data_IF_702454367931
#
_entry.id   IF_702454367931
#
_cell.length_a   1.000
_cell.length_b   1.000
_cell.length_c   1.000
_cell.angle_alpha   90.00
_cell.angle_beta   90.00
_cell.angle_gamma   90.00
#
_symmetry.space_group_name_H-M   'P 1'
#
loop_
_entity.id
_entity.type
_entity.pdbx_description
1 polymer ?
#
# COMPACT_ATOMS: atom_id res chain seq x y z
N UNK A 1 11.97 -18.43 -2.01
CA UNK A 1 12.69 -19.03 -3.35
C UNK A 1 12.60 -18.71 -4.86
N UNK A 2 13.11 -17.31 -5.41
CA UNK A 2 12.29 -16.41 -6.36
C UNK A 2 13.05 -17.54 -7.70
N UNK A 3 13.95 -18.06 -7.96
CA UNK A 3 14.83 -18.46 -8.77
C UNK A 3 13.80 -19.81 -9.09
N UNK A 4 12.81 -20.48 -8.29
CA UNK A 4 11.87 -21.74 -8.70
C UNK A 4 10.55 -21.06 -9.73
N UNK A 5 10.36 -20.16 -9.53
CA UNK A 5 8.81 -20.05 -10.30
C UNK A 5 9.74 -18.95 -11.93
N UNK A 6 8.62 -19.30 -13.03
CA UNK A 6 9.30 -17.81 -13.86
C UNK A 6 8.37 -16.63 -13.18
N UNK A 7 7.46 -16.75 -12.69
CA UNK A 7 6.71 -15.27 -11.92
C UNK A 7 6.60 -15.57 -11.19
N UNK A 8 6.92 -13.99 -9.70
CA UNK A 8 6.55 -14.23 -8.65
C UNK A 8 7.84 -14.86 -7.59
N UNK A 9 7.42 -15.01 -6.12
CA UNK A 9 8.18 -16.05 -5.73
C UNK A 9 7.48 -17.01 -4.61
N UNK A 10 7.89 -18.20 -3.87
CA UNK A 10 7.44 -19.45 -3.41
C UNK A 10 8.55 -19.14 -1.99
N UNK A 11 6.96 -19.00 -1.11
CA UNK A 11 7.61 -19.17 0.12
C UNK A 11 8.42 -20.36 1.12
N UNK A 12 8.90 -20.78 2.19
CA UNK A 12 9.29 -21.98 2.13
C UNK A 12 8.26 -22.70 2.96
N UNK A 13 7.20 -22.38 3.52
CA UNK A 13 5.99 -22.54 4.24
C UNK A 13 4.94 -23.38 2.75
N UNK A 14 4.81 -22.53 2.12
CA UNK A 14 3.99 -23.22 0.80
C UNK A 14 4.40 -24.25 0.05
N UNK A 15 6.04 -23.92 -0.43
CA UNK A 15 7.06 -24.88 -0.84
C UNK A 15 6.42 -25.96 -0.11
N UNK A 16 6.56 -26.26 0.69
CA UNK A 16 6.39 -27.37 1.92
C UNK A 16 5.54 -27.86 1.68
N UNK A 17 4.45 -27.37 1.98
CA UNK A 17 2.84 -27.35 1.85
C UNK A 17 2.70 -28.08 -0.07
N UNK A 18 3.51 -27.37 -0.87
CA UNK A 18 2.96 -27.97 -2.22
C UNK A 18 4.05 -29.42 -2.46
N UNK A 19 5.35 -29.57 -1.64
CA UNK A 19 6.04 -30.63 -2.01
C UNK A 19 5.28 -31.92 -1.33
N UNK A 20 4.84 -31.51 -0.19
CA UNK A 20 3.33 -32.60 0.55
C UNK A 20 2.41 -32.86 -0.38
N UNK A 21 1.86 -32.23 -1.06
CA UNK A 21 1.01 -32.44 -2.05
C UNK A 21 1.36 -33.46 -3.00
N UNK A 22 2.60 -32.45 -3.60
CA UNK A 22 3.21 -33.67 -4.62
C UNK A 22 3.55 -35.54 -4.43
N UNK A 23 3.64 -35.42 -3.32
CA UNK A 23 4.13 -36.82 -3.11
C UNK A 23 2.97 -37.61 -2.05
N UNK A 24 1.75 -37.18 -2.04
CA UNK A 24 0.74 -37.74 -0.98
C UNK A 24 -0.91 -37.29 -1.56
N UNK A 25 -0.70 -36.78 -2.76
CA UNK A 25 -1.73 -36.35 -3.12
C UNK A 25 -2.92 -35.11 -2.44
N UNK A 26 -2.66 -35.23 -1.24
CA UNK A 26 -3.65 -34.27 -0.42
C UNK A 26 -2.88 -32.79 0.06
N UNK A 27 -3.90 -32.20 0.05
CA UNK A 27 -2.94 -30.77 0.16
C UNK A 27 -3.35 -30.79 1.86
N UNK A 28 -2.22 -30.02 2.47
CA UNK A 28 -2.44 -29.68 3.78
C UNK A 28 -3.25 -28.10 4.52
N UNK A 29 -3.60 -28.26 4.92
CA UNK A 29 -4.35 -27.04 5.84
C UNK A 29 -3.45 -25.72 6.37
N UNK A 30 -3.54 -24.68 5.79
CA UNK A 30 -2.73 -23.96 5.41
C UNK A 30 -1.81 -23.16 6.81
N UNK A 31 -0.83 -22.72 6.87
CA UNK A 31 -0.59 -22.65 8.27
C UNK A 31 -0.96 -21.23 8.89
N UNK A 32 -1.47 -21.06 9.52
CA UNK A 32 -2.07 -19.76 10.22
C UNK A 32 -0.89 -18.75 10.73
N UNK A 33 -0.05 -18.98 10.68
CA UNK A 33 1.56 -18.32 11.22
C UNK A 33 1.90 -17.32 9.70
N UNK A 34 1.04 -17.79 8.76
CA UNK A 34 2.07 -17.26 7.32
C UNK A 34 0.55 -17.00 6.53
N UNK A 35 -0.70 -17.38 6.47
CA UNK A 35 -1.77 -16.81 6.46
C UNK A 35 -3.21 -16.06 7.06
N UNK A 36 -2.27 -15.25 8.10
CA UNK A 36 -3.17 -14.20 8.94
C UNK A 36 -2.13 -13.08 9.10
N UNK A 37 -2.08 -12.13 9.68
CA UNK A 37 -1.67 -11.04 9.72
C UNK A 37 -2.00 -10.45 10.91
N UNK A 38 -0.78 -9.49 11.21
CA UNK A 38 -0.36 -9.35 12.90
C UNK A 38 -1.82 -8.47 13.41
N UNK A 39 -2.56 -7.89 12.76
CA UNK A 39 -4.07 -7.13 13.11
C UNK A 39 -4.50 -7.93 13.64
N UNK A 40 -5.19 -7.06 14.93
CA UNK A 40 -5.97 -7.96 15.88
C UNK A 40 -7.41 -8.10 15.78
N UNK A 41 -7.75 -6.46 14.83
CA UNK A 41 -8.98 -6.18 14.62
C UNK A 41 -9.23 -6.81 13.33
N UNK A 42 -8.38 -7.54 12.41
CA UNK A 42 -8.96 -8.45 10.86
C UNK A 42 -9.14 -9.98 11.57
N UNK A 43 -10.50 -9.98 11.08
CA UNK A 43 -10.96 -11.18 10.71
C UNK A 43 -10.27 -12.50 10.02
N UNK A 44 -9.56 -11.89 9.24
CA UNK A 44 -8.52 -12.86 8.11
C UNK A 44 -8.52 -13.38 7.15
N UNK A 45 -10.24 -12.98 6.17
CA UNK A 45 -11.25 -13.48 5.84
C UNK A 45 -10.64 -13.01 3.83
N UNK A 46 -10.03 -12.11 3.93
CA UNK A 46 -9.82 -11.71 2.95
C UNK A 46 -7.96 -10.80 3.53
N UNK A 47 -7.09 -11.08 3.90
CA UNK A 47 -5.90 -10.11 4.46
C UNK A 47 -5.05 -10.70 3.59
N UNK A 48 -3.82 -9.60 3.23
CA UNK A 48 -2.65 -9.74 2.54
C UNK A 48 -1.74 -11.07 2.99
N UNK A 49 -1.69 -11.57 4.05
CA UNK A 49 -0.64 -13.04 4.33
C UNK A 49 -2.00 -14.02 3.52
N UNK A 50 -2.68 -14.13 3.69
CA UNK A 50 -3.56 -15.28 2.85
C UNK A 50 -3.72 -15.35 1.63
N UNK A 51 -3.52 -13.96 0.80
CA UNK A 51 -4.07 -13.05 -0.61
C UNK A 51 -2.46 -14.06 -1.00
N UNK A 52 -1.27 -13.88 -0.06
CA UNK A 52 -0.19 -14.09 -0.39
C UNK A 52 0.34 -15.33 -0.53
N UNK A 53 -0.15 -15.90 0.32
CA UNK A 53 0.23 -17.54 0.43
C UNK A 53 -0.78 -18.42 -0.41
N UNK A 54 -1.58 -17.73 -0.75
CA UNK A 54 -2.54 -18.47 -2.31
C UNK A 54 -1.67 -17.89 -3.28
N UNK A 55 -0.89 -17.27 -3.97
CA UNK A 55 -0.56 -16.33 -4.70
C UNK A 55 0.67 -17.48 -5.04
N UNK A 56 1.84 -17.82 -3.99
CA UNK A 56 2.53 -18.75 -3.62
C UNK A 56 2.29 -20.06 -4.51
N UNK A 57 1.56 -20.23 -3.62
CA UNK A 57 0.53 -21.61 -4.24
C UNK A 57 0.28 -21.80 -5.87
N UNK A 58 -0.06 -20.51 -6.14
CA UNK A 58 -0.45 -20.72 -7.42
C UNK A 58 0.31 -20.84 -8.38
N UNK A 59 1.66 -19.97 -8.02
CA UNK A 59 2.49 -19.93 -9.17
C UNK A 59 3.37 -20.96 -9.20
N UNK A 60 3.51 -22.02 -7.48
CA UNK A 60 4.14 -23.09 -7.88
C UNK A 60 3.21 -23.96 -8.83
N UNK A 61 2.04 -24.09 -8.46
CA UNK A 61 1.30 -24.88 -9.14
C UNK A 61 1.02 -24.66 -11.02
N UNK A 62 1.29 -23.57 -11.23
CA UNK A 62 1.39 -23.08 -12.77
C UNK A 62 2.60 -23.25 -13.10
N UNK A 63 4.11 -23.13 -12.71
CA UNK A 63 5.37 -23.81 -12.93
C UNK A 63 5.45 -25.50 -13.17
N UNK A 64 4.57 -26.00 -12.12
CA UNK A 64 4.87 -27.26 -12.23
C UNK A 64 4.06 -27.83 -13.02
N UNK A 65 2.82 -27.16 -13.67
CA UNK A 65 1.67 -27.69 -15.12
C UNK A 65 0.71 -28.23 -14.05
N UNK A 66 0.46 -28.18 -12.83
CA UNK A 66 -0.90 -29.22 -11.68
C UNK A 66 -2.37 -28.39 -11.40
N UNK A 67 -2.97 -28.69 -12.78
CA UNK A 67 -3.76 -28.34 -13.91
C UNK A 67 -4.74 -27.96 -12.27
N UNK A 68 -5.05 -29.51 -11.40
CA UNK A 68 -6.48 -29.41 -10.69
C UNK A 68 -5.93 -28.24 -9.48
N UNK A 69 -4.39 -28.15 -8.85
CA UNK A 69 -4.31 -27.10 -7.95
C UNK A 69 -3.98 -26.00 -8.46
N UNK A 70 -4.01 -25.35 -10.23
CA UNK A 70 -4.24 -24.17 -10.68
C UNK A 70 -6.16 -23.81 -10.43
N UNK A 71 -6.29 -24.72 -10.71
CA UNK A 71 -7.80 -24.44 -10.98
C UNK A 71 -8.02 -24.35 -9.06
N UNK A 72 -8.16 -25.06 -8.12
CA UNK A 72 -8.33 -24.91 -7.09
C UNK A 72 -7.89 -23.10 -6.43
N UNK A 73 -7.07 -23.13 -6.48
CA UNK A 73 -6.28 -22.10 -6.06
C UNK A 73 -6.64 -20.72 -6.96
N UNK A 74 -7.30 -21.01 -8.46
CA UNK A 74 -8.26 -19.42 -8.68
C UNK A 74 -9.59 -19.50 -8.26
N UNK A 75 -10.17 -20.35 -7.78
CA UNK A 75 -11.48 -20.47 -7.48
C UNK A 75 -11.50 -19.71 -5.60
N UNK A 76 -9.93 -20.04 -4.99
CA UNK A 76 -9.66 -19.52 -3.86
C UNK A 76 -9.40 -18.15 -3.72
N UNK A 77 -8.64 -17.75 -4.82
CA UNK A 77 -8.14 -16.33 -5.27
C UNK A 77 -9.25 -15.46 -5.43
N UNK A 78 -10.45 -16.12 -6.41
CA UNK A 78 -11.65 -15.72 -6.60
C UNK A 78 -12.20 -15.17 -5.32
N UNK A 79 -12.36 -16.02 -4.49
CA UNK A 79 -13.43 -15.35 -3.49
C UNK A 79 -12.33 -14.01 -2.66
N UNK A 80 -11.33 -14.02 -2.94
CA UNK A 80 -10.97 -12.37 -2.25
C UNK A 80 -11.25 -11.34 -2.80
N UNK A 81 -11.63 -11.16 -4.44
CA UNK A 81 -11.42 -10.04 -5.48
C UNK A 81 -12.39 -9.03 -5.21
N UNK A 82 -13.68 -9.58 -4.12
CA UNK A 82 -14.44 -8.50 -3.97
C UNK A 82 -14.65 -8.08 -2.48
N UNK A 83 -13.86 -8.90 -1.50
CA UNK A 83 -13.54 -9.09 0.19
C UNK A 83 -12.04 -8.00 0.33
N UNK A 84 -10.69 -8.62 -0.75
CA UNK A 84 -9.68 -7.73 -0.52
C UNK A 84 -9.93 -6.03 -0.76
N UNK A 85 -8.87 -4.87 -0.59
CA UNK A 85 -8.55 -4.08 -0.51
C UNK A 85 -7.88 -3.47 -2.07
N UNK A 86 -8.85 -3.06 -2.95
CA UNK A 86 -8.40 -2.69 -4.30
C UNK A 86 -6.65 -3.15 -4.86
N UNK A 87 -5.75 -2.73 -3.94
CA UNK A 87 -4.50 -2.64 -3.76
C UNK A 87 -3.99 -4.12 -4.10
N UNK A 88 -4.63 -5.10 -2.97
CA UNK A 88 -4.17 -6.11 -2.79
C UNK A 88 -4.96 -6.96 -3.50
N UNK A 89 -5.90 -6.68 -4.46
CA UNK A 89 -6.50 -7.30 -5.98
C UNK A 89 -5.56 -6.99 -7.34
N UNK A 90 -4.29 -5.94 -6.71
CA UNK A 90 -3.60 -5.99 -8.09
C UNK A 90 -2.78 -7.35 -8.32
N UNK A 91 -2.02 -8.20 -7.20
CA UNK A 91 -1.27 -9.36 -7.09
C UNK A 91 -1.95 -9.74 -7.67
N UNK A 92 -3.08 -10.30 -7.58
CA UNK A 92 -3.96 -11.33 -7.85
C UNK A 92 -4.67 -11.39 -9.20
N UNK A 93 -5.05 -9.84 -9.51
CA UNK A 93 -4.67 -9.38 -11.22
C UNK A 93 -3.39 -9.77 -12.17
N UNK A 94 -2.11 -9.90 -11.55
CA UNK A 94 -1.15 -10.26 -12.12
C UNK A 94 -0.44 -11.35 -12.13
N UNK A 95 -1.46 -12.10 -10.96
CA UNK A 95 -1.00 -13.62 -10.88
C UNK A 95 -1.64 -14.53 -12.22
N UNK A 96 -3.44 -14.19 -12.52
CA UNK A 96 -4.34 -14.34 -13.08
C UNK A 96 -4.16 -13.99 -14.65
N UNK A 97 -3.22 -13.01 -14.68
CA UNK A 97 -2.49 -12.80 -16.50
C UNK A 97 -1.08 -13.52 -16.59
N UNK A 98 -0.33 -13.36 -15.71
CA UNK A 98 0.77 -14.46 -15.59
C UNK A 98 0.36 -15.80 -16.26
N UNK A 99 -0.95 -16.75 -15.27
CA UNK A 99 -0.99 -17.74 -15.57
C UNK A 99 -2.21 -17.79 -16.23
N UNK A 100 -2.61 -17.42 -17.28
CA UNK A 100 -3.35 -17.23 -18.66
C UNK A 100 -4.75 -17.17 -17.54
N UNK A 101 -5.27 -16.76 -16.98
CA UNK A 101 -6.76 -16.93 -16.20
C UNK A 101 -7.40 -16.70 -16.02
N UNK A 102 -8.34 -16.68 -17.23
CA UNK A 102 -9.58 -15.43 -17.90
C UNK A 102 -10.88 -15.02 -16.90
N UNK A 103 -11.01 -16.38 -16.38
CA UNK A 103 -12.71 -16.36 -15.15
C UNK A 103 -12.03 -15.70 -14.37
N UNK A 104 -10.45 -15.51 -14.03
CA UNK A 104 -10.06 -15.02 -12.31
C UNK A 104 -9.68 -13.47 -12.92
N UNK A 105 -9.30 -13.13 -14.18
CA UNK A 105 -8.46 -11.79 -14.86
C UNK A 105 -9.97 -10.85 -14.69
N UNK A 106 -11.20 -11.84 -15.41
CA UNK A 106 -11.83 -10.45 -15.79
C UNK A 106 -12.68 -10.04 -14.49
N UNK A 107 -12.91 -10.58 -13.33
CA UNK A 107 -13.31 -9.88 -11.95
C UNK A 107 -12.56 -8.88 -11.69
N UNK A 108 -11.22 -9.45 -11.64
CA UNK A 108 -10.24 -8.40 -11.14
C UNK A 108 -9.72 -6.77 -12.13
N UNK A 109 -10.29 -7.13 -13.34
CA UNK A 109 -10.03 -6.35 -14.08
C UNK A 109 -11.27 -5.46 -13.79
N UNK A 110 -12.45 -5.96 -14.10
CA UNK A 110 -13.41 -5.40 -13.51
C UNK A 110 -13.23 -4.63 -11.97
N UNK A 111 -12.96 -5.27 -10.95
CA UNK A 111 -13.01 -4.49 -9.51
C UNK A 111 -12.16 -3.47 -9.28
N UNK A 112 -11.04 -3.30 -10.50
CA UNK A 112 -9.63 -2.96 -10.67
C UNK A 112 -10.53 -1.08 -11.23
N UNK A 113 -11.24 -1.33 -12.05
CA UNK A 113 -12.09 -0.69 -12.66
C UNK A 113 -12.65 0.63 -12.38
N UNK A 114 -13.55 -0.09 -11.50
CA UNK A 114 -14.71 0.55 -10.56
C UNK A 114 -14.27 1.45 -9.46
N UNK A 115 -12.76 0.94 -9.30
CA UNK A 115 -12.07 1.66 -8.19
C UNK A 115 -11.65 3.16 -8.09
N UNK A 116 -11.16 3.58 -7.52
CA UNK A 116 -10.42 5.11 -7.07
C UNK A 116 -9.56 5.44 -7.47
N UNK A 117 -8.50 3.85 -7.67
CA UNK A 117 -7.09 3.91 -8.37
C UNK A 117 -6.67 4.85 -9.48
N UNK A 118 -5.32 5.55 -9.72
CA UNK A 118 -5.33 7.04 -10.49
C UNK A 118 -4.38 6.00 -11.12
N UNK A 119 -4.92 6.69 -12.55
CA UNK A 119 -4.18 5.71 -14.18
C UNK A 119 -2.40 5.33 -14.06
N UNK A 120 -1.63 6.58 -13.24
CA UNK A 120 -0.24 6.60 -13.43
C UNK A 120 0.08 5.48 -12.18
N UNK A 121 -0.47 5.01 -11.41
CA UNK A 121 -0.05 4.00 -10.64
C UNK A 121 -0.68 2.35 -10.82
N UNK A 122 -1.90 2.74 -11.80
CA UNK A 122 -2.24 1.15 -12.68
C UNK A 122 -1.03 1.10 -13.80
N UNK A 123 -0.77 2.51 -14.55
CA UNK A 123 0.31 2.24 -15.60
C UNK A 123 1.71 2.10 -14.88
N UNK A 124 2.47 1.71 -14.06
CA UNK A 124 3.37 1.30 -14.04
C UNK A 124 3.41 -0.06 -12.69
N UNK A 125 2.15 -0.35 -12.18
CA UNK A 125 1.61 -1.64 -11.50
C UNK A 125 1.29 -3.16 -12.73
N UNK A 126 1.02 -2.41 -13.48
CA UNK A 126 0.04 -3.42 -14.46
C UNK A 126 0.24 -3.49 -16.14
N UNK A 127 0.76 -4.54 -16.41
CA UNK A 127 1.00 -4.94 -18.30
C UNK A 127 0.03 -3.71 -19.17
N UNK A 128 0.50 -3.17 -20.20
CA UNK A 128 0.03 -1.99 -21.14
C UNK A 128 -1.15 -2.48 -21.41
N UNK A 129 -1.39 -3.31 -21.61
CA UNK A 129 -2.76 -4.29 -22.37
C UNK A 129 -3.81 -4.67 -21.40
N UNK A 130 -3.53 -5.02 -19.62
CA UNK A 130 -4.41 -4.85 -19.50
C UNK A 130 -5.33 -3.32 -18.53
N UNK A 131 -3.74 -2.53 -18.83
CA UNK A 131 -4.29 -0.97 -18.32
C UNK A 131 -5.57 -0.58 -19.12
N UNK A 132 -5.15 -0.94 -20.90
CA UNK A 132 -6.35 -0.35 -21.66
C UNK A 132 -7.53 -0.77 -21.41
N UNK A 133 -7.51 -2.07 -21.25
CA UNK A 133 -8.84 -2.98 -20.44
C UNK A 133 -9.46 -2.09 -19.86
N UNK A 134 -8.69 -1.65 -18.27
CA UNK A 134 -8.95 -0.95 -17.51
C UNK A 134 -10.01 0.27 -17.86
N UNK A 135 -9.05 1.32 -18.69
CA UNK A 135 -9.26 2.63 -19.18
C UNK A 135 -11.01 2.31 -20.04
N UNK A 136 -10.80 1.13 -21.05
CA UNK A 136 -12.21 1.33 -21.47
C UNK A 136 -13.31 0.77 -20.70
N UNK A 137 -13.20 -0.19 -19.83
CA UNK A 137 -14.31 -0.52 -19.07
C UNK A 137 -14.93 1.03 -18.33
N UNK A 138 -13.47 1.95 -17.45
CA UNK A 138 -13.89 3.32 -16.89
C UNK A 138 -14.79 3.93 -17.58
N UNK A 139 -14.63 3.92 -19.39
CA UNK A 139 -15.06 5.21 -19.98
C UNK A 139 -16.23 4.46 -20.51
N UNK A 140 -17.03 3.16 -20.32
CA UNK A 140 -18.22 2.50 -21.02
C UNK A 140 -18.60 2.53 -19.52
N UNK A 141 -18.40 3.27 -17.96
CA UNK A 141 -19.21 3.11 -17.12
C UNK A 141 -19.63 4.40 -16.65
N UNK A 142 -19.24 5.72 -17.48
CA UNK A 142 -19.61 6.97 -16.98
C UNK A 142 -20.88 6.79 -18.20
N UNK A 143 -22.04 7.94 -16.96
CA UNK A 143 -23.15 8.39 -17.91
C UNK A 143 -23.05 8.93 -19.26
N UNK A 144 -23.49 8.31 -20.50
CA UNK A 144 -24.03 9.80 -21.91
C UNK A 144 -24.21 10.59 -21.87
N UNK A 145 -23.52 11.61 -21.44
CA UNK A 145 -23.75 12.91 -21.76
C UNK A 145 -23.03 13.21 -23.32
N UNK A 146 -24.21 13.15 -24.10
CA UNK A 146 -24.11 13.43 -25.74
C UNK A 146 -22.85 12.27 -26.79
N UNK A 147 -23.81 12.48 -27.86
CA UNK A 147 -22.68 11.60 -29.13
C UNK A 147 -22.09 12.72 -29.81
N UNK A 148 -20.76 13.04 -29.12
CA UNK A 148 -20.07 14.02 -30.20
C UNK A 148 -18.67 13.72 -29.79
N UNK A 149 -18.58 13.10 -28.24
CA UNK A 149 -16.81 12.80 -28.21
C UNK A 149 -16.17 11.70 -28.80
N UNK A 150 -16.22 11.89 -30.53
CA UNK A 150 -14.75 11.15 -30.73
C UNK A 150 -13.45 12.39 -30.95
N UNK A 151 -13.62 13.57 -29.73
CA UNK A 151 -12.61 14.31 -29.91
C UNK A 151 -11.52 13.55 -28.65
N UNK A 152 -10.46 13.40 -28.75
CA UNK A 152 -9.37 13.37 -27.64
C UNK A 152 -9.30 14.30 -26.61
N UNK A 153 -9.81 13.81 -25.27
CA UNK A 153 -9.57 14.60 -24.40
C UNK A 153 -8.67 15.84 -24.16
N UNK A 154 -9.03 17.14 -24.15
CA UNK A 154 -7.91 17.88 -24.05
C UNK A 154 -6.99 17.32 -22.88
N UNK A 155 -6.23 17.01 -23.37
CA UNK A 155 -5.13 16.61 -21.86
C UNK A 155 -4.83 17.60 -21.57
N UNK A 156 -4.93 18.33 -19.96
CA UNK A 156 -5.27 19.31 -19.34
C UNK A 156 -3.59 19.69 -19.42
N UNK A 157 -3.27 20.58 -19.36
CA UNK A 157 -2.04 20.97 -19.11
C UNK A 157 -0.40 20.82 -18.13
N UNK A 158 -1.87 20.49 -16.85
CA UNK A 158 -1.66 20.15 -15.57
C UNK A 158 -1.41 19.10 -15.30
N UNK A 159 -2.01 18.31 -16.44
CA UNK A 159 -1.93 16.45 -16.31
C UNK A 159 -0.54 16.30 -17.09
N UNK A 160 -0.18 16.88 -18.45
CA UNK A 160 1.40 16.58 -18.89
C UNK A 160 2.71 17.42 -18.14
N UNK A 161 1.78 18.15 -16.94
CA UNK A 161 3.21 18.34 -16.21
C UNK A 161 3.66 17.69 -15.03
N UNK A 162 2.36 17.13 -14.60
CA UNK A 162 2.03 16.69 -13.33
C UNK A 162 3.16 14.73 -14.22
N UNK A 163 2.85 14.80 -15.28
CA UNK A 163 2.79 13.22 -15.63
C UNK A 163 5.17 13.46 -16.07
N UNK A 164 5.58 14.79 -16.38
CA UNK A 164 7.32 15.20 -16.44
C UNK A 164 7.55 14.71 -14.76
N UNK A 165 6.79 15.62 -14.01
CA UNK A 165 7.44 15.55 -12.68
C UNK A 165 7.27 14.03 -12.16
N UNK A 166 6.32 13.40 -12.12
CA UNK A 166 6.16 12.09 -11.59
C UNK A 166 7.57 11.37 -12.52
N UNK A 167 7.59 11.18 -13.91
CA UNK A 167 8.57 10.65 -14.88
C UNK A 167 10.23 11.14 -14.29
N UNK A 168 10.34 12.22 -13.75
CA UNK A 168 11.83 13.03 -13.39
C UNK A 168 11.80 11.60 -11.67
N UNK A 169 11.07 11.46 -11.24
CA UNK A 169 10.78 10.57 -10.42
C UNK A 169 11.04 9.56 -10.24
N UNK A 170 10.58 8.90 -11.06
CA UNK A 170 11.13 7.35 -11.90
C UNK A 170 12.23 7.27 -12.32
N UNK A 171 12.93 8.30 -13.04
CA UNK A 171 14.55 8.36 -13.40
C UNK A 171 15.74 8.77 -12.50
N UNK A 172 14.94 8.95 -11.31
CA UNK A 172 16.16 9.25 -9.80
C UNK A 172 16.36 10.40 -9.83
N UNK A 173 15.68 11.22 -11.12
CA UNK A 173 16.74 12.80 -11.48
C UNK A 173 15.78 14.00 -10.65
N UNK A 174 16.68 14.03 -9.47
CA UNK A 174 16.05 15.38 -8.94
C UNK A 174 16.64 16.77 -8.97
N UNK A 175 17.57 17.39 -10.19
CA UNK A 175 17.75 18.10 -10.30
C UNK A 175 16.83 18.41 -11.96
N UNK A 176 16.69 17.57 -12.25
CA UNK A 176 15.22 17.63 -13.67
C UNK A 176 13.80 18.46 -12.52
N UNK A 177 13.88 17.22 -11.77
CA UNK A 177 12.35 17.97 -10.75
C UNK A 177 12.41 19.58 -10.45
N UNK A 178 13.81 19.37 -9.76
CA UNK A 178 14.06 21.05 -9.41
C UNK A 178 13.49 22.11 -10.58
N UNK A 179 14.32 21.83 -11.49
CA UNK A 179 13.88 22.55 -12.67
C UNK A 179 12.61 22.57 -13.22
N UNK A 180 11.78 21.25 -13.40
CA UNK A 180 10.20 21.42 -13.49
C UNK A 180 9.42 21.97 -12.58
N UNK A 181 10.02 21.94 -11.36
CA UNK A 181 9.19 22.88 -10.46
C UNK A 181 9.38 24.61 -10.56
N UNK A 182 10.69 24.98 -10.87
CA UNK A 182 10.60 26.25 -11.44
C UNK A 182 10.11 26.50 -12.86
N UNK A 183 9.75 25.87 -13.88
CA UNK A 183 9.20 26.33 -14.87
C UNK A 183 7.74 25.99 -15.16
N UNK A 184 7.37 25.31 -14.48
CA UNK A 184 5.95 24.91 -14.27
C UNK A 184 5.31 25.70 -12.84
N UNK A 185 3.87 25.88 -13.12
CA UNK A 185 3.21 26.24 -12.00
C UNK A 185 2.44 25.25 -11.29
N UNK A 186 2.96 23.93 -11.69
CA UNK A 186 2.93 22.80 -10.77
C UNK A 186 3.46 23.01 -9.46
N UNK A 187 3.17 22.60 -8.26
CA UNK A 187 3.80 21.85 -7.09
C UNK A 187 3.60 20.72 -6.79
N UNK A 188 4.65 20.19 -6.15
CA UNK A 188 4.84 19.02 -5.30
C UNK A 188 3.57 18.20 -4.76
N UNK A 189 2.61 19.14 -4.22
CA UNK A 189 1.59 18.74 -3.48
C UNK A 189 0.80 18.43 -4.20
N UNK A 190 0.28 18.93 -5.73
CA UNK A 190 -0.44 19.05 -6.78
C UNK A 190 -0.50 17.82 -7.51
N UNK A 191 0.80 17.54 -7.79
CA UNK A 191 1.10 16.34 -8.37
C UNK A 191 1.26 15.27 -7.42
N UNK A 192 0.88 15.14 -5.97
CA UNK A 192 0.88 14.34 -5.30
C UNK A 192 2.24 13.59 -5.84
N UNK A 193 3.46 14.25 -5.87
CA UNK A 193 5.13 13.76 -5.82
C UNK A 193 5.37 13.07 -4.62
N UNK A 194 5.17 13.32 -3.42
CA UNK A 194 5.66 12.58 -2.23
C UNK A 194 5.34 11.49 -1.87
N UNK A 195 3.77 11.42 -2.43
CA UNK A 195 2.84 9.85 -1.89
C UNK A 195 3.66 8.66 -3.14
N UNK A 196 3.57 9.63 -4.35
CA UNK A 196 4.41 9.02 -5.58
C UNK A 196 5.87 8.13 -5.50
N UNK A 197 6.30 9.21 -4.24
CA UNK A 197 7.65 8.81 -4.51
C UNK A 197 7.87 7.57 -3.30
N UNK A 198 7.29 8.32 -2.01
CA UNK A 198 6.78 7.03 -1.05
C UNK A 198 6.56 5.51 -1.79
N UNK A 199 5.76 5.36 -2.10
CA UNK A 199 5.51 3.93 -3.28
C UNK A 199 5.83 3.65 -4.00
N UNK A 200 6.73 4.35 -4.56
CA UNK A 200 8.00 3.62 -5.29
C UNK A 200 9.31 4.40 -6.07
N UNK A 201 9.61 5.35 -5.51
CA UNK A 201 10.98 5.63 -6.00
C UNK A 201 12.11 5.34 -4.38
N UNK A 202 13.57 5.32 -4.85
CA UNK A 202 14.27 4.71 -3.85
C UNK A 202 14.15 5.42 -2.47
N UNK A 203 14.57 4.76 -1.12
CA UNK A 203 14.55 5.55 -0.07
C UNK A 203 15.40 6.88 -0.38
N UNK A 204 16.51 6.63 -0.78
CA UNK A 204 17.40 8.16 -1.14
C UNK A 204 16.62 9.09 -1.96
N UNK A 205 15.84 8.95 -2.77
CA UNK A 205 15.16 9.88 -3.33
C UNK A 205 14.12 10.36 -2.83
N UNK A 206 13.30 9.79 -1.95
CA UNK A 206 11.82 10.00 -0.75
C UNK A 206 12.88 11.63 -0.20
N UNK A 207 14.50 10.92 0.63
CA UNK A 207 14.98 11.95 1.48
C UNK A 207 15.26 13.23 1.13
N UNK A 208 15.68 12.87 -0.47
CA UNK A 208 16.39 13.72 -1.33
C UNK A 208 15.22 14.79 -1.58
N UNK A 209 13.50 14.93 -1.96
CA UNK A 209 12.69 15.51 -2.18
C UNK A 209 12.06 15.82 -0.52
N UNK A 210 12.19 15.01 0.62
CA UNK A 210 11.83 15.92 1.68
C UNK A 210 12.53 16.69 2.22
N UNK A 211 14.05 16.89 1.64
CA UNK A 211 14.92 17.89 2.03
C UNK A 211 14.35 19.09 0.88
N UNK A 212 13.89 19.03 0.26
CA UNK A 212 13.59 20.53 -0.42
C UNK A 212 12.61 21.09 0.20
N UNK A 213 11.90 20.73 1.03
CA UNK A 213 10.75 20.71 2.04
C UNK A 213 9.75 21.53 1.16
N UNK A 214 9.42 21.30 0.17
CA UNK A 214 8.94 21.76 -0.67
C UNK A 214 7.14 21.46 -0.76
N UNK A 215 7.24 20.04 -0.16
CA UNK A 215 5.68 19.12 -0.11
C UNK A 215 5.12 19.03 1.53
N UNK A 216 4.09 19.05 1.64
CA UNK A 216 3.21 19.14 2.62
C UNK A 216 2.91 17.73 2.92
N UNK A 217 3.93 17.53 4.12
CA UNK A 217 3.90 15.76 4.46
C UNK A 217 2.21 15.63 5.62
N UNK A 218 1.37 16.65 5.49
CA UNK A 218 0.21 16.52 5.93
C UNK A 218 -0.72 16.15 5.16
N UNK A 219 -0.38 16.38 3.85
CA UNK A 219 -1.48 16.43 2.34
C UNK A 219 -1.81 14.56 2.26
N UNK A 220 -3.53 14.95 2.35
CA UNK A 220 -4.26 13.63 2.00
C UNK A 220 -4.10 13.66 0.27
N UNK A 221 -3.65 12.00 -0.81
CA UNK A 221 -3.76 12.23 -1.98
C UNK A 221 -5.54 12.43 -2.03
N UNK A 222 -5.92 12.18 -3.39
CA UNK A 222 -7.29 11.94 -3.62
C UNK A 222 -8.21 10.70 -3.47
N UNK A 223 -7.30 9.66 -2.37
CA UNK A 223 -7.84 8.28 -1.70
C UNK A 223 -8.17 8.68 -0.62
N UNK A 224 -7.69 9.78 0.00
CA UNK A 224 -7.39 10.31 1.08
C UNK A 224 -6.51 9.57 2.14
N UNK A 225 -4.96 9.35 1.85
CA UNK A 225 -4.06 8.75 2.26
C UNK A 225 -3.15 9.74 2.37
N UNK A 226 -2.23 9.77 3.41
CA UNK A 226 -1.51 10.26 3.76
C UNK A 226 0.26 10.06 2.76
N UNK A 227 1.34 10.44 2.80
CA UNK A 227 2.61 10.18 2.96
C UNK A 227 2.92 8.43 3.68
N UNK A 228 2.59 9.16 5.14
CA UNK A 228 2.87 7.94 5.89
C UNK A 228 2.12 6.34 5.85
N UNK A 229 1.10 6.93 5.32
CA UNK A 229 -0.24 5.60 4.86
C UNK A 229 0.05 4.78 3.88
N UNK A 230 0.83 5.88 2.81
CA UNK A 230 1.55 5.07 1.76
C UNK A 230 2.23 4.54 2.06
N UNK A 231 3.84 5.29 2.89
CA UNK A 231 4.74 4.88 3.65
C UNK A 231 4.78 3.31 3.70
N UNK A 232 3.47 3.05 4.86
CA UNK A 232 3.19 2.19 5.58
C UNK A 232 3.05 0.78 4.54
N UNK A 233 2.59 1.13 3.39
CA UNK A 233 2.17 -0.28 2.63
C UNK A 233 3.52 -1.04 2.03
N UNK A 234 4.46 0.02 1.81
CA UNK A 234 5.78 -0.22 1.02
C UNK A 234 6.93 -0.82 2.47
N UNK A 235 6.59 -1.25 3.59
CA UNK A 235 7.45 -1.71 4.14
C UNK A 235 9.01 -1.24 4.57
N UNK A 236 9.26 -0.20 4.18
CA UNK A 236 10.49 0.43 4.09
C UNK A 236 11.00 0.98 5.89
N UNK A 237 11.37 0.88 6.67
CA UNK A 237 11.48 1.69 8.08
C UNK A 237 12.14 2.92 7.79
N UNK A 238 13.42 2.88 6.68
CA UNK A 238 14.49 4.17 6.26
C UNK A 238 12.90 5.63 6.09
N UNK A 239 12.24 5.19 5.14
CA UNK A 239 11.07 5.82 4.69
C UNK A 239 10.24 6.66 5.89
N UNK A 240 10.01 5.32 6.62
CA UNK A 240 8.85 5.92 7.71
C UNK A 240 9.81 6.49 8.78
N UNK A 241 11.04 6.36 9.11
CA UNK A 241 11.44 6.98 9.79
C UNK A 241 12.03 8.41 9.61
N UNK A 242 12.12 8.50 8.09
CA UNK A 242 12.22 9.64 8.04
C UNK A 242 11.22 11.13 7.50
N UNK A 243 10.06 10.41 7.20
CA UNK A 243 8.61 11.37 7.50
C UNK A 243 8.10 11.53 8.81
N UNK A 244 8.54 10.07 9.55
CA UNK A 244 7.93 10.85 11.17
C UNK A 244 9.08 11.77 11.52
N UNK A 245 10.46 12.19 11.33
CA UNK A 245 11.20 13.11 11.78
C UNK A 245 10.73 14.41 11.14
N UNK A 246 10.25 14.42 9.68
CA UNK A 246 9.69 15.64 9.18
C UNK A 246 8.65 16.04 9.75
N UNK A 247 7.44 15.45 10.90
CA UNK A 247 6.78 15.73 11.32
C UNK A 247 5.28 14.77 11.05
N UNK A 248 5.61 13.78 10.51
CA UNK A 248 4.46 13.25 9.78
C UNK A 248 3.42 12.94 10.87
N UNK A 249 2.15 13.37 10.90
CA UNK A 249 1.25 12.29 12.02
C UNK A 249 0.50 10.65 11.70
N UNK A 250 1.10 10.18 12.70
CA UNK A 250 0.91 8.64 12.52
C UNK A 250 -0.34 7.95 13.14
N UNK A 251 -1.45 9.22 13.58
CA UNK A 251 -2.79 9.46 14.73
C UNK A 251 -3.71 9.40 13.13
N UNK A 252 -3.28 9.96 12.15
CA UNK A 252 -4.12 10.36 11.21
C UNK A 252 -4.38 8.74 10.26
N UNK A 253 -6.35 9.09 10.23
CA UNK A 253 -6.77 8.09 9.35
C UNK A 253 -7.37 8.06 8.16
N UNK A 254 -7.75 7.04 7.38
CA UNK A 254 -7.58 7.22 6.07
C UNK A 254 -9.48 7.31 6.08
N UNK A 255 -9.96 7.46 4.83
CA UNK A 255 -11.24 7.81 4.74
C UNK A 255 -12.21 6.20 5.52
N UNK A 256 -11.34 4.99 5.38
CA UNK A 256 -12.10 3.54 6.01
C UNK A 256 -11.31 3.46 7.22
N UNK A 257 -11.18 4.55 8.20
CA UNK A 257 -10.92 4.49 9.41
C UNK A 257 -9.49 3.90 9.79
N UNK A 258 -8.43 3.66 9.15
CA UNK A 258 -7.29 2.95 9.27
C UNK A 258 -6.14 4.26 9.33
N UNK A 259 -5.44 3.67 10.55
CA UNK A 259 -4.25 4.57 10.81
C UNK A 259 -2.73 3.60 9.92
N UNK A 260 -1.96 4.52 9.99
CA UNK A 260 -0.57 4.04 9.51
C UNK A 260 0.06 2.42 9.82
N UNK A 261 -0.14 2.33 11.20
CA UNK A 261 -0.26 1.28 12.12
C UNK A 261 -0.79 0.09 11.69
N UNK A 262 -2.21 0.18 11.61
CA UNK A 262 -3.08 -1.05 11.58
C UNK A 262 -3.08 -1.43 9.93
N UNK A 263 -2.61 -0.61 8.51
CA UNK A 263 -2.12 -0.71 7.29
C UNK A 263 -0.79 -1.69 7.53
N UNK A 264 0.31 -1.29 8.42
CA UNK A 264 1.40 -1.91 8.48
C UNK A 264 1.16 -2.93 8.99
N UNK A 265 0.00 -3.54 10.20
CA UNK A 265 -0.10 -4.93 10.66
C UNK A 265 -0.89 -5.88 9.96
N UNK A 266 -1.88 -5.36 9.16
CA UNK A 266 -2.86 -6.09 7.93
C UNK A 266 -2.02 -6.44 7.12
N UNK A 267 -0.32 -5.62 6.55
CA UNK A 267 0.39 -6.07 5.49
C UNK A 267 1.40 -7.25 6.48
N UNK A 268 1.53 -7.01 7.39
CA UNK A 268 2.72 -8.33 7.94
C UNK A 268 2.30 -9.24 8.27
N UNK A 269 2.43 -9.83 8.24
CA UNK A 269 2.60 -12.00 8.47
C UNK A 269 2.81 -11.94 9.83
N UNK A 270 2.12 -12.89 10.77
CA UNK A 270 2.67 -13.26 12.17
C UNK A 270 3.64 -13.72 12.32
N UNK A 271 3.83 -14.73 11.52
CA UNK A 271 5.20 -15.72 11.38
C UNK A 271 6.65 -14.41 11.55
N UNK A 272 6.79 -13.79 10.39
CA UNK A 272 7.38 -12.53 10.47
C UNK A 272 8.07 -11.20 11.42
N UNK A 273 7.00 -11.35 12.33
CA UNK A 273 6.42 -9.93 13.57
C UNK A 273 7.11 -10.89 14.77
N UNK A 274 6.68 -12.37 14.61
CA UNK A 274 7.44 -13.18 15.86
C UNK A 274 8.73 -13.86 15.87
N UNK A 275 8.94 -13.49 14.48
CA UNK A 275 10.41 -14.43 14.68
C UNK A 275 11.17 -13.46 15.28
N UNK A 276 11.62 -13.92 16.22
CA UNK A 276 12.77 -13.58 16.99
C UNK A 276 14.14 -13.28 16.25
N UNK A 277 14.53 -12.03 16.32
CA UNK A 277 16.02 -11.66 16.41
C UNK A 277 17.41 -12.58 16.92
N UNK A 278 17.69 -13.21 16.30
CA UNK A 278 19.01 -14.00 16.35
C UNK A 278 20.12 -13.12 16.63
N UNK A 279 20.63 -12.85 17.27
CA UNK A 279 21.65 -12.01 18.64
C UNK A 279 23.03 -11.90 16.88
N UNK A 280 22.21 -10.24 16.53
CA UNK A 280 23.95 -10.76 15.01
C UNK A 280 22.91 -10.58 13.79
N UNK A 281 21.71 -10.33 14.21
CA UNK A 281 21.25 -10.26 12.19
C UNK A 281 19.99 -9.00 12.77
N UNK A 282 19.77 -8.13 11.51
CA UNK A 282 19.56 -7.11 11.43
C UNK A 282 17.81 -7.94 11.13
N UNK A 283 16.93 -6.97 12.47
CA UNK A 283 15.59 -7.29 12.53
C UNK A 283 14.52 -7.71 11.07
N UNK A 284 13.95 -8.51 10.58
CA UNK A 284 13.09 -8.24 9.67
C UNK A 284 12.32 -6.65 9.61
N UNK A 285 12.17 -6.71 8.20
CA UNK A 285 11.91 -5.37 8.17
C UNK A 285 10.43 -4.34 8.20
N UNK A 286 9.16 -5.85 8.07
CA UNK A 286 8.20 -5.32 8.00
C UNK A 286 7.82 -5.51 9.66
N UNK A 287 8.75 -6.12 10.91
CA UNK A 287 8.77 -6.04 12.18
C UNK A 287 9.03 -4.72 12.45
N UNK A 288 10.40 -4.04 11.75
CA UNK A 288 10.84 -2.69 12.32
C UNK A 288 9.80 -1.73 11.86
N UNK A 289 9.19 -2.39 10.56
CA UNK A 289 7.95 -0.90 10.37
C UNK A 289 6.82 -0.48 11.52
N UNK A 290 6.56 -2.11 11.95
CA UNK A 290 5.26 -2.18 12.68
C UNK A 290 5.83 -1.56 13.96
N UNK A 291 6.98 -2.27 14.39
CA UNK A 291 7.39 -1.43 15.95
C UNK A 291 7.62 0.25 16.05
N UNK A 292 8.58 0.86 14.74
CA UNK A 292 8.69 2.11 14.72
C UNK A 292 7.07 2.78 15.21
N UNK A 293 6.31 2.23 14.08
CA UNK A 293 4.76 2.82 14.36
C UNK A 293 4.27 2.92 15.20
N UNK A 294 4.40 1.54 15.95
CA UNK A 294 3.90 1.43 17.38
C UNK A 294 4.41 2.22 18.51
N UNK A 295 5.43 2.77 18.57
CA UNK A 295 6.44 3.81 18.77
C UNK A 295 6.20 5.21 19.25
N UNK A 296 5.62 5.07 18.30
CA UNK A 296 5.17 7.44 17.65
C UNK A 296 3.69 7.17 17.80
N UNK A 297 2.64 5.92 17.86
CA UNK A 297 1.79 5.87 18.43
C UNK A 297 1.58 5.91 20.14
N UNK A 298 2.29 5.33 20.65
CA UNK A 298 2.42 5.22 22.50
C UNK A 298 3.20 6.65 22.90
N UNK A 299 4.07 7.43 21.96
CA UNK A 299 4.44 8.87 22.32
C UNK A 299 3.58 9.72 22.05
N UNK A 300 2.32 10.03 21.24
CA UNK A 300 1.34 10.64 20.65
C UNK A 300 0.09 10.53 22.13
N UNK A 301 0.20 9.33 22.12
CA UNK A 301 -0.48 9.20 23.23
C UNK A 301 -0.27 9.72 24.60
N UNK A 302 1.04 9.37 24.78
CA UNK A 302 1.68 10.18 26.23
C UNK A 302 1.42 12.21 26.41
N UNK A 303 1.84 12.50 24.93
CA UNK A 303 2.05 14.04 24.48
C UNK A 303 0.59 14.29 25.03
N UNK A 304 -0.61 13.97 24.40
CA UNK A 304 -1.87 14.62 24.17
C UNK A 304 -1.92 14.20 25.75
N UNK A 305 -1.67 13.15 26.36
CA UNK A 305 -2.11 12.88 28.00
C UNK A 305 -1.22 14.10 29.46
N UNK A 306 -0.44 14.51 28.47
CA UNK A 306 0.56 15.35 29.07
C UNK A 306 -0.25 16.87 28.65
N UNK A 307 -0.39 17.18 27.41
CA UNK A 307 -1.62 18.28 27.60
C UNK A 307 -2.44 18.53 28.15
N UNK A 308 -3.12 17.48 28.03
CA UNK A 308 -4.86 17.71 28.68
C UNK A 308 -4.71 18.01 30.09
N UNK A 309 -3.32 16.94 30.80
CA UNK A 309 -3.05 17.07 32.12
C UNK A 309 -2.53 18.55 32.25
N UNK A 310 -2.15 19.43 31.44
CA UNK A 310 -1.23 21.29 31.61
C UNK A 310 -2.77 21.64 31.89
N UNK A 311 -3.62 22.05 30.25
CA UNK A 311 -5.11 22.20 30.65
C UNK A 311 -5.63 22.18 31.82
N UNK A 312 -5.73 20.95 32.26
CA UNK A 312 -6.99 21.11 33.75
C UNK A 312 -5.56 21.87 34.70
N UNK A 313 -4.56 21.71 34.94
CA UNK A 313 -4.07 22.72 35.63
C UNK A 313 -4.32 23.83 35.63
N UNK A 314 -4.04 24.23 34.43
CA UNK A 314 -4.16 25.92 34.05
C UNK A 314 -5.48 26.23 34.39
N UNK A 315 -6.29 25.71 34.30
CA UNK A 315 -8.09 26.01 34.15
C UNK A 315 -8.44 25.87 35.83
N UNK A 316 -8.12 25.17 36.64
CA UNK A 316 -8.11 24.81 38.10
C UNK A 316 -7.07 26.59 38.80
N UNK A 317 -6.02 26.75 38.15
CA UNK A 317 -5.19 27.80 38.42
C UNK A 317 -6.36 28.63 38.12
N UNK A 318 -6.77 29.15 37.36
CA UNK A 318 -7.28 30.27 36.82
C UNK A 318 -9.07 30.31 37.80
N UNK A 319 -9.72 29.00 38.01
CA UNK A 319 -10.00 29.17 38.47
C UNK A 319 -10.02 29.41 39.60
N UNK A 320 -8.91 29.38 40.62
CA UNK A 320 -8.72 29.98 42.06
C UNK A 320 -8.79 31.44 41.93
N UNK A 321 -7.62 31.65 41.18
CA UNK A 321 -7.32 33.15 40.61
C UNK A 321 -8.59 33.85 40.61
N UNK A 322 -9.72 34.16 39.77
CA UNK A 322 -11.11 34.23 40.14
C UNK A 322 -11.95 34.25 41.33
N UNK A 323 -11.39 33.13 42.10
CA UNK A 323 -12.21 33.13 43.29
C UNK A 323 -11.82 33.95 44.45
N UNK A 324 -10.11 34.40 43.91
CA UNK A 324 -9.24 35.64 45.21
C UNK A 324 -9.54 37.04 44.53
N UNK A 325 -9.77 37.27 43.59
CA UNK A 325 -9.99 38.77 42.55
C UNK A 325 -11.70 39.09 43.14
N UNK A 326 -12.25 38.32 43.70
CA UNK A 326 -14.02 38.65 44.13
C UNK A 326 -14.05 38.76 45.75
N UNK A 327 -13.04 38.95 46.26
CA UNK A 327 -12.66 39.26 47.62
C UNK A 327 -12.32 40.81 47.63
#
# INVERSE_FOLDING_TARGET
>A
MKDLVSYGSVGYEAFIVFLHYLYTGKLKAPPTEVTTCVDEACIHDACRPAIDYALELMYASANFKMKELVLLFQRFLLNFVDKALVEDVIPILMAAHHCTLDQLLSPCIQRVARSDMDIISLERELPHEVVNEVKSLRVQSLPESSPDAMEVEPVNVNDKSIRKILKALDSDDVELLKLLLEESSVTLDDACALHYACAHCDSKVVQEVLTLGLADILLKNPRGYTVLHVAARRKDPSILVALLKKGACASETTLDGQTALSICQRLTRRKDYHLKTVQGKESHKDRLCVDVLEREMRRNSMSVNMEVLSQLTADDLHMRLDYLENR
#
